data_IF_333957292337
#
_entry.id   IF_333957292337
#
_cell.length_a   1.000
_cell.length_b   1.000
_cell.length_c   1.000
_cell.angle_alpha   90.00
_cell.angle_beta   90.00
_cell.angle_gamma   90.00
#
_symmetry.space_group_name_H-M   'P 1'
#
loop_
_entity.id
_entity.type
_entity.pdbx_description
1 polymer ?
#
# COMPACT_ATOMS: atom_id res chain seq x y z
N UNK A 1 -6.74 14.46 -24.03
CA UNK A 1 -7.37 13.22 -23.48
C UNK A 1 -6.97 13.02 -22.39
N UNK A 2 -7.96 13.62 -21.11
CA UNK A 2 -8.23 13.13 -20.18
C UNK A 2 -8.07 11.80 -19.72
N UNK A 3 -6.97 11.21 -19.18
CA UNK A 3 -7.27 9.78 -18.85
C UNK A 3 -8.11 9.61 -17.33
N UNK A 4 -9.01 8.69 -18.14
CA UNK A 4 -9.87 8.00 -16.58
C UNK A 4 -8.67 7.42 -15.29
N UNK A 5 -9.16 7.26 -13.81
CA UNK A 5 -8.58 6.59 -12.91
C UNK A 5 -8.60 5.09 -13.67
N UNK A 6 -7.40 3.80 -13.49
CA UNK A 6 -7.53 2.92 -13.97
C UNK A 6 -7.98 2.11 -11.86
N UNK A 7 -8.80 1.25 -11.79
CA UNK A 7 -8.85 0.82 -10.72
C UNK A 7 -8.64 -0.80 -10.26
N UNK A 8 -7.77 -1.18 -9.43
CA UNK A 8 -6.88 -2.19 -9.26
C UNK A 8 -7.27 -3.10 -7.83
N UNK A 9 -7.84 -4.11 -7.30
CA UNK A 9 -8.13 -4.51 -6.30
C UNK A 9 -7.38 -5.99 -6.27
N UNK A 10 -6.79 -6.11 -4.92
CA UNK A 10 -6.19 -7.61 -4.49
C UNK A 10 -6.56 -7.91 -3.05
N UNK A 11 -8.10 -9.18 -3.50
CA UNK A 11 -8.93 -9.87 -2.68
C UNK A 11 -8.95 -11.18 -2.83
N UNK A 12 -9.11 -11.72 -1.66
CA UNK A 12 -8.86 -12.93 -1.01
C UNK A 12 -9.29 -13.32 0.09
N UNK A 13 -10.27 -14.04 0.36
CA UNK A 13 -10.84 -14.53 1.60
C UNK A 13 -10.11 -15.33 2.40
N UNK A 14 -9.02 -15.76 2.22
CA UNK A 14 -8.11 -16.36 3.04
C UNK A 14 -7.29 -15.05 3.27
N UNK A 15 -7.04 -15.07 5.03
CA UNK A 15 -5.98 -14.07 5.70
C UNK A 15 -4.68 -14.75 5.74
N UNK A 16 -3.76 -13.67 5.00
CA UNK A 16 -2.68 -14.44 5.01
C UNK A 16 -2.25 -14.62 3.59
N UNK A 17 -2.77 -14.63 2.93
CA UNK A 17 -2.68 -14.61 0.77
C UNK A 17 -1.95 -14.25 0.65
N UNK A 18 -0.99 -13.19 1.07
CA UNK A 18 -0.19 -12.52 0.71
C UNK A 18 -1.06 -10.88 -0.04
N UNK A 19 -1.93 -10.63 0.25
CA UNK A 19 -2.65 -9.28 -0.88
C UNK A 19 -1.81 -8.32 -0.53
N UNK A 20 -1.15 -7.64 1.01
CA UNK A 20 -0.74 -7.04 1.14
C UNK A 20 0.83 -6.62 0.24
N UNK A 21 1.41 -8.02 0.67
CA UNK A 21 2.46 -8.30 0.04
C UNK A 21 2.65 -7.94 -1.77
N UNK A 22 1.43 -8.12 -2.40
CA UNK A 22 1.26 -7.76 -3.33
C UNK A 22 1.40 -6.20 -3.83
N UNK A 23 -0.10 -5.63 -2.68
CA UNK A 23 -0.49 -4.59 -3.32
C UNK A 23 0.67 -3.23 -3.68
N UNK A 24 1.81 -3.50 -1.96
CA UNK A 24 2.68 -2.45 -1.79
C UNK A 24 3.94 -2.59 -3.07
N UNK A 25 4.61 -3.62 -3.36
CA UNK A 25 5.61 -3.69 -4.96
C UNK A 25 4.55 -3.03 -6.20
N UNK A 26 3.31 -3.45 -6.20
CA UNK A 26 2.62 -3.27 -7.48
C UNK A 26 2.37 -2.01 -7.51
N UNK A 27 2.22 -0.73 -6.48
CA UNK A 27 2.02 0.50 -6.20
C UNK A 27 3.45 0.89 -6.18
N UNK A 28 4.76 0.26 -5.97
CA UNK A 28 5.84 0.92 -6.15
C UNK A 28 6.37 0.88 -7.32
N UNK A 29 6.02 -0.27 -8.36
CA UNK A 29 6.15 -0.33 -9.74
C UNK A 29 5.43 0.75 -10.62
N UNK A 30 4.46 0.81 -10.58
CA UNK A 30 3.26 2.27 -11.08
C UNK A 30 3.86 3.41 -10.62
N UNK A 31 4.03 3.44 -9.32
CA UNK A 31 4.23 5.25 -9.22
C UNK A 31 6.15 5.38 -9.85
N UNK A 32 6.92 4.30 -9.38
CA UNK A 32 8.36 4.55 -9.38
C UNK A 32 8.82 4.46 -10.88
N UNK A 33 8.38 3.17 -11.56
CA UNK A 33 8.74 2.71 -12.93
C UNK A 33 8.06 3.62 -13.40
N UNK A 34 6.51 3.25 -13.77
CA UNK A 34 5.46 3.55 -14.71
C UNK A 34 5.62 5.55 -14.76
N UNK A 35 5.12 5.63 -13.28
CA UNK A 35 5.30 7.28 -13.30
C UNK A 35 3.89 7.78 -12.90
N UNK A 36 2.69 6.64 -12.72
CA UNK A 36 1.25 6.91 -12.62
C UNK A 36 1.33 7.64 -11.17
N UNK A 37 0.08 8.70 -11.34
CA UNK A 37 -0.34 9.20 -9.87
C UNK A 37 -0.91 7.71 -9.06
N UNK A 38 -1.10 7.44 -8.15
CA UNK A 38 -1.38 6.29 -7.38
C UNK A 38 -1.88 6.67 -5.98
N UNK A 39 -2.96 5.95 -5.70
CA UNK A 39 -3.48 6.35 -4.45
C UNK A 39 -3.88 4.62 -3.47
N UNK A 40 -3.80 4.33 -2.56
CA UNK A 40 -3.83 3.19 -2.31
C UNK A 40 -4.74 3.11 -0.72
N UNK A 41 -5.70 2.10 -1.27
CA UNK A 41 -6.65 2.74 0.17
C UNK A 41 -6.83 1.15 1.31
N UNK A 42 -6.11 0.89 1.89
CA UNK A 42 -6.30 0.01 3.39
C UNK A 42 -8.32 -0.47 3.20
N UNK A 43 -8.51 -1.30 2.69
CA UNK A 43 -10.09 -2.16 3.08
C UNK A 43 -9.96 -3.00 3.94
N UNK A 44 -9.01 -3.71 4.75
CA UNK A 44 -8.81 -4.83 6.14
C UNK A 44 -8.73 -4.11 7.76
N UNK A 45 -10.51 -3.64 7.77
CA UNK A 45 -9.97 -3.17 9.53
C UNK A 45 -10.82 -4.73 9.57
N UNK A 46 -9.99 -4.98 11.04
CA UNK A 46 -9.45 -3.97 12.08
C UNK A 46 -7.86 -3.77 11.96
N UNK A 47 -7.13 -4.81 10.62
CA UNK A 47 -5.71 -5.38 10.70
C UNK A 47 -5.27 -4.33 9.88
N UNK A 48 -5.60 -3.54 9.10
CA UNK A 48 -5.06 -2.37 8.62
C UNK A 48 -3.66 -2.06 8.04
N UNK A 49 -3.28 -3.42 7.19
CA UNK A 49 -1.31 -4.04 7.06
C UNK A 49 -0.53 -3.22 7.01
N UNK A 50 -1.26 -2.42 6.05
CA UNK A 50 -0.11 -1.12 5.30
C UNK A 50 -0.04 0.03 6.19
N UNK A 51 -1.24 0.67 7.00
CA UNK A 51 -1.06 2.33 8.01
C UNK A 51 -0.19 1.32 9.53
N UNK A 52 -0.48 0.31 9.58
CA UNK A 52 0.62 -0.43 10.85
C UNK A 52 1.86 -0.49 10.65
N UNK A 53 2.45 -0.71 8.84
CA UNK A 53 3.49 -0.67 8.23
C UNK A 53 4.29 0.61 8.41
N UNK A 54 3.73 1.68 7.86
CA UNK A 54 3.89 3.15 7.91
C UNK A 54 3.96 3.81 9.53
N UNK A 55 3.58 3.07 10.62
CA UNK A 55 3.39 4.01 11.57
C UNK A 55 4.99 2.86 12.46
N UNK A 56 5.07 1.55 11.99
CA UNK A 56 6.27 1.33 12.75
C UNK A 56 7.61 1.84 11.94
N UNK A 57 7.85 2.22 10.84
CA UNK A 57 8.40 2.96 10.44
C UNK A 57 8.49 4.21 11.09
N UNK A 58 8.05 4.49 11.59
CA UNK A 58 7.98 5.94 12.46
C UNK A 58 8.32 5.75 14.41
N UNK A 59 9.14 4.50 14.03
CA UNK A 59 9.48 4.53 15.93
C UNK A 59 10.84 5.33 15.86
N UNK A 60 11.31 5.58 17.25
CA UNK A 60 11.59 6.80 17.77
C UNK A 60 13.04 6.70 17.63
N UNK A 61 13.49 6.44 16.53
CA UNK A 61 15.04 6.74 16.10
C UNK A 61 15.40 8.65 15.66
N UNK A 62 14.43 9.50 16.28
CA UNK A 62 14.39 10.79 16.48
C UNK A 62 14.79 11.35 17.96
N UNK A 63 14.61 10.25 18.52
CA UNK A 63 14.95 11.24 20.17
C UNK A 63 16.37 11.17 20.15
N UNK A 64 17.40 10.51 19.22
CA UNK A 64 18.96 10.47 19.59
C UNK A 64 19.51 11.37 18.25
N UNK A 65 19.01 12.48 18.56
CA UNK A 65 20.01 13.77 17.95
C UNK A 65 19.73 14.96 18.90
#
# INVERSE_FOLDING_TARGET
MKKEPSFITFASRKGGAGKTAFTVPTTGILHNCRKYNVAVVDCDPPRHSIGLAEKRKKHPMTNLM
#
